data_IF_635578810470
#
_entry.id   IF_635578810470
#
_cell.length_a   1.000
_cell.length_b   1.000
_cell.length_c   1.000
_cell.angle_alpha   90.00
_cell.angle_beta   90.00
_cell.angle_gamma   90.00
#
_symmetry.space_group_name_H-M   'P 1'
#
loop_
_entity.id
_entity.type
_entity.pdbx_description
1 polymer ?
#
# COMPACT_ATOMS: atom_id res chain seq x y z
N UNK A 1 8.34 -24.29 -32.34
CA UNK A 1 8.11 -25.68 -31.63
C UNK A 1 8.06 -25.10 -30.27
N UNK A 2 8.64 -23.54 -29.61
CA UNK A 2 9.11 -23.21 -28.80
C UNK A 2 7.36 -21.99 -28.06
N UNK A 3 6.65 -21.65 -28.86
CA UNK A 3 5.91 -20.69 -28.82
C UNK A 3 4.92 -21.35 -28.23
N UNK A 4 4.58 -22.23 -28.07
CA UNK A 4 3.25 -23.25 -27.35
C UNK A 4 3.27 -23.39 -25.94
N UNK A 5 4.91 -23.59 -25.89
CA UNK A 5 4.97 -23.88 -24.61
C UNK A 5 5.46 -22.83 -23.48
N UNK A 6 5.90 -21.58 -24.09
CA UNK A 6 6.04 -20.42 -23.16
C UNK A 6 3.83 -20.00 -22.96
N UNK A 7 3.19 -20.28 -23.74
CA UNK A 7 1.78 -20.32 -23.34
C UNK A 7 1.18 -20.88 -22.70
N UNK A 8 1.50 -21.82 -21.89
CA UNK A 8 1.02 -22.85 -21.36
C UNK A 8 1.60 -22.76 -19.89
N UNK A 9 2.53 -21.82 -19.32
CA UNK A 9 2.95 -21.67 -18.64
C UNK A 9 3.05 -20.45 -17.92
N UNK A 10 1.73 -19.58 -18.96
CA UNK A 10 1.36 -17.96 -18.36
C UNK A 10 -0.26 -18.81 -18.27
N UNK A 11 -0.62 -20.05 -18.24
CA UNK A 11 -1.78 -20.49 -18.44
C UNK A 11 -1.92 -21.09 -17.07
N UNK A 12 -0.70 -22.08 -16.48
CA UNK A 12 -1.17 -22.38 -15.62
C UNK A 12 -1.25 -22.27 -14.10
N UNK A 13 -0.95 -20.73 -13.81
CA UNK A 13 -1.36 -20.64 -12.35
C UNK A 13 -3.18 -20.47 -12.33
N UNK A 14 -4.32 -20.87 -13.21
CA UNK A 14 -5.20 -21.19 -12.96
C UNK A 14 -5.60 -21.91 -12.46
N UNK A 15 -5.42 -22.79 -11.47
CA UNK A 15 -5.89 -24.00 -11.00
C UNK A 15 -6.05 -24.06 -9.04
N UNK A 16 -6.35 -23.64 -8.33
CA UNK A 16 -6.93 -23.52 -7.15
C UNK A 16 -6.40 -24.37 -6.14
N UNK A 17 -5.86 -23.44 -5.39
CA UNK A 17 -5.88 -23.17 -4.09
C UNK A 17 -7.28 -22.96 -3.30
N UNK A 18 -8.02 -23.54 -2.48
CA UNK A 18 -8.61 -22.63 -1.94
C UNK A 18 -8.26 -22.42 -0.76
N UNK A 19 -7.49 -21.16 -0.78
CA UNK A 19 -7.60 -19.90 0.18
C UNK A 19 -8.34 -19.25 -0.20
N UNK A 20 -9.41 -18.88 0.64
CA UNK A 20 -10.06 -17.73 0.48
C UNK A 20 -9.39 -16.56 0.15
N UNK A 21 -8.51 -15.74 -0.92
CA UNK A 21 -8.66 -14.72 -0.99
C UNK A 21 -9.91 -13.93 -0.76
N UNK A 22 -10.08 -13.19 0.33
CA UNK A 22 -10.42 -12.70 1.15
C UNK A 22 -11.00 -11.09 -0.13
N UNK A 23 -11.85 -11.78 -0.80
CA UNK A 23 -12.49 -10.44 -1.75
C UNK A 23 -13.64 -9.91 -0.73
N UNK A 24 -12.96 -8.50 0.12
CA UNK A 24 -13.77 -7.87 0.43
C UNK A 24 -14.69 -7.68 0.45
N UNK A 25 -16.03 -8.45 1.38
CA UNK A 25 -17.62 -9.10 1.43
C UNK A 25 -18.36 -7.38 0.27
N UNK A 26 -18.56 -8.08 -0.93
CA UNK A 26 -19.83 -6.87 -1.94
C UNK A 26 -20.49 -6.11 -0.84
N UNK A 27 -20.73 -5.90 0.41
CA UNK A 27 -20.77 -4.96 1.33
C UNK A 27 -20.22 -3.92 2.14
N UNK A 28 -18.70 -4.28 1.74
CA UNK A 28 -18.09 -3.42 2.74
C UNK A 28 -17.56 -2.24 1.62
N UNK A 29 -18.85 -1.39 1.19
CA UNK A 29 -18.61 -0.34 0.18
C UNK A 29 -17.97 1.08 1.28
N UNK A 30 -17.58 1.07 2.43
CA UNK A 30 -17.39 2.12 3.42
C UNK A 30 -15.68 1.59 2.92
N UNK A 31 -15.36 0.66 3.62
CA UNK A 31 -13.59 0.10 3.53
C UNK A 31 -12.85 0.19 1.89
N UNK A 32 -14.37 -0.26 1.00
CA UNK A 32 -13.50 -0.27 -0.35
C UNK A 32 -13.01 1.55 -0.86
N UNK A 33 -14.25 2.27 -0.66
CA UNK A 33 -14.22 4.05 -0.57
C UNK A 33 -12.72 4.13 0.03
N UNK A 34 -12.47 3.83 1.40
CA UNK A 34 -11.25 4.25 2.59
C UNK A 34 -10.27 4.09 1.49
N UNK A 35 -10.01 2.64 1.41
CA UNK A 35 -8.70 1.87 0.64
C UNK A 35 -8.58 3.10 -0.71
N UNK A 36 -9.52 3.23 -1.51
CA UNK A 36 -8.92 3.74 -2.58
C UNK A 36 -8.63 5.53 -2.47
N UNK A 37 -9.48 6.39 -1.48
CA UNK A 37 -8.77 7.67 -1.21
C UNK A 37 -7.39 7.53 -0.70
N UNK A 38 -7.09 6.53 0.40
CA UNK A 38 -5.89 6.20 1.04
C UNK A 38 -4.97 6.10 0.05
N UNK A 39 -4.99 5.11 -1.30
CA UNK A 39 -4.42 4.68 -2.02
C UNK A 39 -3.88 5.73 -2.99
N UNK A 40 -4.96 6.55 -3.24
CA UNK A 40 -4.27 8.34 -3.48
C UNK A 40 -3.60 8.86 -3.43
N UNK A 41 -4.30 9.23 -1.98
CA UNK A 41 -2.96 10.03 -0.89
C UNK A 41 -1.31 9.42 -1.15
N UNK A 42 -1.33 8.09 -0.66
CA UNK A 42 -0.06 7.07 -0.21
C UNK A 42 0.87 7.48 -1.99
N UNK A 43 0.42 7.35 -2.97
CA UNK A 43 0.35 7.93 -4.35
C UNK A 43 1.20 8.85 -4.90
N UNK A 44 0.64 10.41 -4.15
CA UNK A 44 1.08 11.42 -4.20
C UNK A 44 1.95 11.57 -3.39
N UNK A 45 2.19 11.29 -2.09
CA UNK A 45 3.17 11.22 -1.10
C UNK A 45 4.40 10.60 -1.46
N UNK A 46 4.54 9.27 -1.60
CA UNK A 46 5.56 8.75 -1.72
C UNK A 46 5.54 9.11 -3.22
N UNK A 47 5.36 9.52 -4.31
CA UNK A 47 5.96 10.16 -6.00
C UNK A 47 6.45 11.59 -4.90
N UNK A 48 6.07 12.40 -3.94
CA UNK A 48 6.13 13.26 -3.67
C UNK A 48 7.79 13.26 -3.05
N UNK A 49 8.07 12.20 -1.83
CA UNK A 49 8.98 11.67 -1.53
C UNK A 49 10.34 10.78 -2.69
N UNK A 50 9.88 10.28 -3.71
CA UNK A 50 10.89 9.86 -4.39
C UNK A 50 11.20 11.19 -5.20
N UNK A 51 10.62 11.87 -5.43
CA UNK A 51 11.01 13.27 -6.75
C UNK A 51 11.89 14.41 -5.35
N UNK A 52 11.93 14.55 -4.33
CA UNK A 52 12.73 14.92 -3.14
C UNK A 52 14.00 14.26 -3.09
N UNK A 53 14.35 12.98 -3.33
CA UNK A 53 15.42 12.30 -2.84
C UNK A 53 16.51 13.07 -3.43
N UNK A 54 17.98 13.02 -3.08
CA UNK A 54 18.95 13.36 -3.81
C UNK A 54 19.40 12.02 -4.43
N UNK A 55 20.30 12.21 -6.03
CA UNK A 55 20.22 10.98 -6.49
C UNK A 55 21.69 9.76 -5.54
N UNK A 56 22.11 10.31 -4.71
CA UNK A 56 23.40 9.37 -3.97
C UNK A 56 22.10 8.62 -2.79
N UNK A 57 21.21 8.97 -2.42
CA UNK A 57 20.17 8.38 -1.72
C UNK A 57 18.69 7.86 -2.47
N UNK A 58 18.84 7.63 -3.43
CA UNK A 58 17.70 6.71 -4.34
C UNK A 58 17.13 5.77 -4.14
N UNK A 59 18.44 5.26 -4.30
CA UNK A 59 17.66 3.48 -3.65
C UNK A 59 17.28 3.19 -2.15
N UNK A 60 18.15 4.05 -1.27
CA UNK A 60 17.68 3.70 -0.21
C UNK A 60 15.97 4.93 0.22
N UNK A 61 15.71 5.19 -0.54
CA UNK A 61 14.59 5.84 -0.61
C UNK A 61 12.96 5.04 -1.34
N UNK A 62 13.74 4.44 -2.35
CA UNK A 62 13.02 3.58 -3.06
C UNK A 62 12.47 2.40 -2.26
N UNK A 63 13.92 1.54 -1.83
CA UNK A 63 13.92 0.74 -0.88
C UNK A 63 12.83 0.81 0.54
N UNK A 64 12.51 2.17 1.35
CA UNK A 64 12.11 2.36 2.12
C UNK A 64 10.38 2.93 1.38
N UNK A 65 10.21 3.22 0.28
CA UNK A 65 9.13 3.26 -0.28
C UNK A 65 8.36 1.79 -0.46
N UNK A 66 8.92 1.13 -0.72
CA UNK A 66 8.49 -0.58 -0.84
C UNK A 66 8.38 -1.07 0.34
N UNK A 67 9.02 -1.01 1.44
CA UNK A 67 8.81 -1.05 2.52
C UNK A 67 7.44 -0.89 3.48
N UNK A 68 7.46 0.69 3.11
CA UNK A 68 6.10 1.30 3.83
C UNK A 68 4.72 1.16 3.14
N UNK A 69 4.46 0.50 1.60
CA UNK A 69 3.93 -0.24 1.10
C UNK A 69 3.39 -1.80 1.59
N UNK A 70 4.08 -2.40 1.61
CA UNK A 70 4.04 -3.73 2.57
C UNK A 70 3.31 -3.98 3.46
N UNK A 71 4.07 -2.22 4.79
CA UNK A 71 3.72 -2.74 5.86
C UNK A 71 2.10 -2.05 5.81
N UNK A 72 1.59 -1.34 4.90
CA UNK A 72 0.09 -0.71 4.43
C UNK A 72 -0.60 -2.28 4.31
N UNK A 73 -0.21 -2.65 3.31
CA UNK A 73 -0.60 -3.95 2.47
C UNK A 73 -1.18 -5.20 3.52
N UNK A 74 0.02 -5.23 4.62
CA UNK A 74 -0.11 -5.93 5.70
C UNK A 74 -1.13 -6.11 6.69
N UNK A 75 -1.16 -4.94 6.99
CA UNK A 75 -2.16 -3.73 7.84
C UNK A 75 -3.37 -4.30 7.48
N UNK A 76 -3.60 -3.80 6.18
CA UNK A 76 -5.26 -4.03 5.70
C UNK A 76 -5.47 -5.70 5.43
N UNK A 77 -4.79 -5.92 5.06
CA UNK A 77 -4.60 -7.98 4.49
C UNK A 77 -5.55 -8.58 6.25
N UNK A 78 -4.63 -8.02 7.44
CA UNK A 78 -4.91 -8.42 8.64
C UNK A 78 -6.25 -8.26 9.01
N UNK A 79 -6.82 -7.05 8.92
CA UNK A 79 -8.07 -6.47 9.34
C UNK A 79 -9.13 -7.39 8.05
N UNK A 80 -8.88 -7.35 6.83
CA UNK A 80 -9.59 -7.82 5.92
C UNK A 80 -10.24 -9.54 6.62
N UNK A 81 -8.65 -10.28 6.75
CA UNK A 81 -8.73 -11.57 6.95
C UNK A 81 -9.24 -11.79 9.06
N UNK A 82 -9.48 -10.53 9.48
CA UNK A 82 -10.28 -10.95 10.74
C UNK A 82 -11.62 -10.72 10.89
N UNK A 83 -12.28 -10.32 9.65
CA UNK A 83 -13.48 -9.74 9.06
C UNK A 83 -14.18 -8.32 9.85
N UNK A 84 -12.93 -7.58 9.80
CA UNK A 84 -13.44 -6.03 10.59
C UNK A 84 -13.02 -4.97 9.65
N UNK A 85 -14.64 -4.76 8.90
CA UNK A 85 -14.74 -3.78 8.14
C UNK A 85 -14.07 -2.19 8.99
N UNK A 86 -14.58 -2.22 10.04
CA UNK A 86 -14.93 -0.82 10.90
C UNK A 86 -13.06 -0.86 11.59
N UNK A 87 -12.13 -1.91 11.32
CA UNK A 87 -10.52 -1.71 11.38
C UNK A 87 -9.96 -1.58 10.49
N UNK A 88 -10.48 -1.94 8.87
CA UNK A 88 -9.97 -1.78 7.72
C UNK A 88 -10.35 -0.11 7.31
N UNK A 89 -11.39 0.76 7.77
CA UNK A 89 -11.54 2.23 7.34
C UNK A 89 -10.98 2.36 8.40
N UNK A 90 -10.48 2.26 9.37
CA UNK A 90 -9.63 2.95 10.53
C UNK A 90 -8.43 3.16 10.25
N UNK A 91 -7.74 1.88 9.28
CA UNK A 91 -6.09 1.64 8.83
C UNK A 91 -6.05 2.61 8.03
N UNK A 92 -7.19 3.33 6.95
CA UNK A 92 -6.90 3.62 5.72
C UNK A 92 -6.95 5.27 6.10
N UNK A 93 -7.64 5.54 6.98
CA UNK A 93 -8.19 6.73 7.18
C UNK A 93 -7.04 7.18 8.11
N UNK A 94 -5.97 6.53 9.28
CA UNK A 94 -4.47 6.94 9.60
C UNK A 94 -3.59 6.98 8.50
N UNK A 95 -3.41 6.05 7.45
CA UNK A 95 -2.06 5.93 6.79
C UNK A 95 -2.64 7.32 5.56
N UNK A 96 -3.89 7.94 5.67
CA UNK A 96 -4.57 9.06 4.89
C UNK A 96 -4.40 10.23 5.71
N UNK A 97 -4.19 10.48 6.99
CA UNK A 97 -3.37 11.22 7.48
C UNK A 97 -1.99 11.65 7.79
N UNK A 98 -1.27 10.16 7.65
CA UNK A 98 0.11 9.95 7.48
C UNK A 98 0.64 10.73 5.92
N UNK A 99 -0.45 10.01 5.27
CA UNK A 99 0.39 11.00 3.75
C UNK A 99 0.01 12.25 3.35
N UNK A 100 -1.06 12.91 3.91
CA UNK A 100 -1.39 14.17 3.92
C UNK A 100 -0.40 15.06 3.97
N UNK A 101 0.74 14.64 5.74
CA UNK A 101 1.49 15.07 6.43
C UNK A 101 2.40 15.48 5.56
N UNK A 102 2.86 14.17 4.95
CA UNK A 102 4.25 14.28 3.75
C UNK A 102 4.10 14.51 3.05
N UNK A 103 2.59 15.16 2.26
CA UNK A 103 2.31 15.99 0.87
C UNK A 103 2.56 17.32 1.75
N UNK A 104 2.48 17.96 2.49
CA UNK A 104 2.29 18.92 3.07
C UNK A 104 3.95 19.76 3.41
N UNK A 105 4.69 18.37 3.72
CA UNK A 105 6.48 18.66 4.64
C UNK A 105 7.26 19.64 3.39
N UNK A 106 7.79 20.03 3.51
CA UNK A 106 8.96 20.51 2.36
C UNK A 106 9.63 19.70 2.27
N UNK A 107 9.68 19.75 0.62
CA UNK A 107 10.73 18.60 -0.16
C UNK A 107 12.12 18.12 0.93
N UNK A 108 12.77 18.50 1.30
CA UNK A 108 14.17 17.83 2.08
C UNK A 108 13.20 16.68 3.27
N UNK A 109 12.48 17.16 3.86
CA UNK A 109 11.81 17.02 4.81
C UNK A 109 10.65 15.91 4.74
N UNK A 110 10.28 15.53 3.34
CA UNK A 110 9.43 14.74 2.74
C UNK A 110 9.73 13.06 3.48
N UNK A 111 11.16 12.80 3.11
CA UNK A 111 11.46 11.37 3.59
C UNK A 111 11.59 11.41 5.08
N UNK A 112 12.08 12.01 5.42
CA UNK A 112 12.07 12.08 7.08
C UNK A 112 10.03 11.98 7.86
N UNK A 113 9.35 12.30 7.16
CA UNK A 113 7.88 12.99 7.35
C UNK A 113 7.47 11.59 7.44
N UNK A 114 7.75 10.56 6.04
CA UNK A 114 7.16 9.90 5.51
C UNK A 114 7.79 8.57 7.00
N UNK A 115 8.65 8.56 6.93
CA UNK A 115 9.23 7.95 8.08
C UNK A 115 8.79 7.62 9.53
N UNK A 116 8.47 9.06 9.94
CA UNK A 116 7.50 9.24 11.24
C UNK A 116 6.37 8.73 11.46
N UNK A 117 5.81 9.41 10.02
CA UNK A 117 4.24 9.32 10.14
C UNK A 117 3.30 7.92 9.95
N UNK A 118 4.12 7.41 8.79
CA UNK A 118 3.91 5.98 8.50
C UNK A 118 4.04 4.67 9.76
N UNK A 119 5.52 5.03 10.57
CA UNK A 119 5.54 4.10 11.37
C UNK A 119 5.10 4.55 13.08
N UNK A 120 3.93 5.94 12.80
CA UNK A 120 3.21 6.20 13.80
C UNK A 120 1.86 5.15 13.80
N UNK A 121 1.43 5.23 12.51
CA UNK A 121 0.37 4.49 12.54
C UNK A 121 0.20 2.57 13.19
N UNK A 122 -0.82 2.41 14.26
CA UNK A 122 -1.58 1.59 15.40
C UNK A 122 -2.12 1.15 14.07
N UNK A 123 -1.67 -0.22 14.06
CA UNK A 123 -2.14 -1.42 13.40
C UNK A 123 -2.69 -1.95 14.16
#
# INVERSE_FOLDING_TARGET
MAKKILLLITILFAITLAAEATQVPKEWTAATKSILDMNNKITVAFDGVNAAAPPEKKSEVERALMMQMLNVDFALEDAKNAGDEKKVVSIAHSYEIAADKVIVASPPEKFKTMEVTFNAVVV
#
